data_IF_532596461035
#
_entry.id   IF_532596461035
#
_cell.length_a   1.000
_cell.length_b   1.000
_cell.length_c   1.000
_cell.angle_alpha   90.00
_cell.angle_beta   90.00
_cell.angle_gamma   90.00
#
_symmetry.space_group_name_H-M   'P 1'
#
loop_
_entity.id
_entity.type
_entity.pdbx_description
1 polymer ?
#
# COMPACT_ATOMS: atom_id res chain seq x y z
N UNK A 1 -2.37 21.51 -1.10
CA UNK A 1 -2.39 20.68 -1.41
C UNK A 1 -0.49 19.97 -1.30
N UNK A 2 -0.50 18.91 -0.44
CA UNK A 2 1.05 18.92 -0.24
C UNK A 2 1.20 16.98 -0.55
N UNK A 3 2.13 16.61 -1.41
CA UNK A 3 2.54 15.22 -1.94
C UNK A 3 3.14 14.65 -0.52
N UNK A 4 3.29 13.66 -0.27
CA UNK A 4 3.97 13.02 0.53
C UNK A 4 4.84 11.35 0.18
N UNK A 5 5.90 11.55 0.38
CA UNK A 5 6.30 9.63 -0.15
C UNK A 5 6.77 9.12 1.39
N UNK A 6 5.16 7.84 1.71
CA UNK A 6 5.25 6.91 2.51
C UNK A 6 5.31 5.43 2.30
N UNK A 7 5.55 4.51 3.20
CA UNK A 7 5.82 3.36 3.01
C UNK A 7 4.75 2.44 3.79
N UNK A 8 4.19 1.13 3.39
CA UNK A 8 3.15 0.42 4.70
C UNK A 8 3.85 -0.79 4.28
N UNK A 9 3.75 -1.63 4.94
CA UNK A 9 3.24 -3.10 5.62
C UNK A 9 1.67 -3.09 5.30
N UNK A 10 1.72 -4.72 4.75
CA UNK A 10 0.02 -4.98 4.32
C UNK A 10 0.05 -6.30 4.54
N UNK A 11 -1.26 -7.10 5.01
CA UNK A 11 -1.55 -8.61 4.66
C UNK A 11 -1.33 -9.16 3.53
N UNK A 12 -0.77 -9.97 3.25
CA UNK A 12 -0.74 -10.54 1.90
C UNK A 12 -1.80 -11.47 1.40
N UNK A 13 -2.97 -11.27 0.81
CA UNK A 13 -4.21 -11.57 0.76
C UNK A 13 -4.06 -12.55 -0.18
N UNK A 14 -5.37 -13.46 -0.08
CA UNK A 14 -5.09 -14.89 -1.18
C UNK A 14 -5.51 -14.20 -2.59
N UNK A 15 -5.79 -13.39 -2.87
CA UNK A 15 -6.25 -12.96 -4.26
C UNK A 15 -5.95 -11.40 -4.50
N UNK A 16 -5.02 -11.15 -5.84
CA UNK A 16 -4.42 -10.19 -6.19
C UNK A 16 -6.02 -9.01 -5.98
N UNK A 17 -7.00 -9.17 -5.99
CA UNK A 17 -8.22 -7.96 -5.95
C UNK A 17 -8.07 -7.51 -4.53
N UNK A 18 -8.26 -8.72 -3.85
CA UNK A 18 -8.07 -8.09 -1.87
C UNK A 18 -7.07 -7.56 -1.81
N UNK A 19 -5.92 -7.87 -2.23
CA UNK A 19 -4.80 -7.36 -1.97
C UNK A 19 -4.73 -5.68 -2.76
N UNK A 20 -5.06 -5.27 -3.67
CA UNK A 20 -5.64 -3.95 -4.01
C UNK A 20 -6.16 -3.20 -3.35
N UNK A 21 -7.23 -3.86 -3.04
CA UNK A 21 -8.58 -3.48 -1.88
C UNK A 21 -7.69 -2.94 -0.53
N UNK A 22 -6.86 -3.62 -0.17
CA UNK A 22 -6.25 -3.60 1.06
C UNK A 22 -5.04 -2.64 0.78
N UNK A 23 -4.72 -2.69 -0.12
CA UNK A 23 -3.39 -1.14 0.06
C UNK A 23 -4.09 -0.17 -0.24
N UNK A 24 -5.16 0.20 -1.40
CA UNK A 24 -5.89 1.52 -1.00
C UNK A 24 -6.60 1.79 0.40
N UNK A 25 -7.13 0.94 0.75
CA UNK A 25 -7.74 1.04 1.87
C UNK A 25 -6.88 2.02 3.12
N UNK A 26 -6.01 1.06 2.93
CA UNK A 26 -4.36 1.91 4.17
C UNK A 26 -3.77 2.98 3.64
N UNK A 27 -3.71 2.89 2.15
CA UNK A 27 -3.29 4.52 1.59
C UNK A 27 -4.08 5.42 2.26
N UNK A 28 -5.34 5.42 1.36
CA UNK A 28 -6.79 6.31 1.82
C UNK A 28 -6.39 7.18 3.25
N UNK A 29 -6.05 6.14 4.46
CA UNK A 29 -5.90 6.58 5.41
C UNK A 29 -4.80 8.11 5.55
N UNK A 30 -3.82 7.57 5.14
CA UNK A 30 -2.89 8.79 4.84
C UNK A 30 -3.34 9.63 3.91
N UNK A 31 -3.98 9.94 3.29
CA UNK A 31 -3.94 10.59 1.96
C UNK A 31 -4.77 10.32 1.26
N UNK A 32 -5.24 10.79 -0.24
CA UNK A 32 -5.54 10.90 -1.44
C UNK A 32 -3.87 9.94 -2.16
N UNK A 33 -4.23 8.73 -2.96
CA UNK A 33 -3.33 7.91 -3.56
C UNK A 33 -3.08 8.58 -4.78
N UNK A 34 -2.39 8.74 -5.26
CA UNK A 34 -1.39 9.29 -6.61
C UNK A 34 -0.89 8.28 -7.51
N UNK A 35 -0.02 7.21 -6.80
CA UNK A 35 0.81 6.35 -6.99
C UNK A 35 1.06 5.22 -6.56
N UNK A 36 1.49 4.29 -6.59
CA UNK A 36 1.98 3.06 -5.05
C UNK A 36 2.58 1.67 -6.13
N UNK A 37 3.38 1.31 -5.58
CA UNK A 37 3.96 0.25 -5.90
C UNK A 37 4.26 -1.13 -4.92
N UNK A 38 4.23 -1.94 -5.39
CA UNK A 38 4.77 -3.39 -4.26
C UNK A 38 5.87 -3.71 -4.35
N UNK A 39 7.08 -3.17 -3.35
CA UNK A 39 8.31 -3.24 -3.83
C UNK A 39 8.61 -4.50 -3.12
N UNK A 40 8.23 -5.64 -2.21
CA UNK A 40 8.49 -6.62 -1.22
C UNK A 40 7.60 -7.39 -1.26
N UNK A 41 7.80 -8.59 -1.28
CA UNK A 41 6.74 -9.23 -0.54
C UNK A 41 7.47 -10.40 0.54
N UNK A 42 7.27 -10.47 1.21
CA UNK A 42 7.53 -11.40 2.28
C UNK A 42 6.75 -12.22 2.47
N UNK A 43 6.65 -13.86 2.31
CA UNK A 43 5.74 -15.02 2.21
C UNK A 43 6.10 -15.48 3.92
N UNK A 44 7.37 -14.91 4.37
CA UNK A 44 7.43 -15.77 5.72
C UNK A 44 6.62 -15.35 7.00
N UNK A 45 6.16 -14.03 6.63
CA UNK A 45 5.46 -12.71 7.54
C UNK A 45 4.01 -12.83 7.11
N UNK A 46 3.99 -13.35 5.86
CA UNK A 46 2.80 -12.82 4.59
C UNK A 46 2.06 -11.47 4.95
N UNK A 47 3.55 -10.84 4.39
CA UNK A 47 3.01 -9.14 4.25
C UNK A 47 3.85 -8.76 3.08
N UNK A 48 2.94 -7.81 2.45
CA UNK A 48 3.75 -6.76 1.19
C UNK A 48 3.87 -5.86 1.94
N UNK A 49 5.25 -5.29 1.06
CA UNK A 49 5.68 -3.72 1.41
C UNK A 49 5.12 -2.83 0.09
N UNK A 50 4.66 -1.62 0.54
CA UNK A 50 3.96 -0.52 -0.43
C UNK A 50 4.87 0.51 -0.60
N UNK A 51 5.44 1.21 -1.60
CA UNK A 51 5.52 2.60 -1.09
C UNK A 51 4.72 3.19 -2.30
N UNK A 52 4.27 4.75 -1.67
CA UNK A 52 3.31 5.12 -2.46
C UNK A 52 3.27 6.88 -1.97
N UNK A 53 2.65 7.37 -3.24
CA UNK A 53 2.78 9.09 -2.89
C UNK A 53 1.56 9.31 -2.41
N UNK A 54 1.14 10.13 -1.54
CA UNK A 54 -0.26 10.84 -1.16
C UNK A 54 -0.22 12.06 -1.29
N UNK A 55 -1.44 12.53 -1.34
CA UNK A 55 -1.64 14.29 -1.05
C UNK A 55 -2.63 14.18 -0.09
N UNK A 56 -2.54 15.35 0.64
CA UNK A 56 -2.79 15.34 2.03
C UNK A 56 -3.32 17.13 1.51
#
# INVERSE_FOLDING_TARGET
MTTHFITAEINLEATPIKLKEAVEAQLKQQGEPLRYAITAVDQASATVKVEAIVTT
#
